data_IF_602767816861
#
_entry.id   IF_602767816861
#
_cell.length_a   1.000
_cell.length_b   1.000
_cell.length_c   1.000
_cell.angle_alpha   90.00
_cell.angle_beta   90.00
_cell.angle_gamma   90.00
#
_symmetry.space_group_name_H-M   'P 1'
#
loop_
_entity.id
_entity.type
_entity.pdbx_description
1 polymer ?
#
# COMPACT_ATOMS: atom_id res chain seq x y z
N UNK A 1 -7.62 -20.92 -2.98
CA UNK A 1 -6.20 -20.56 -3.66
C UNK A 1 -6.31 -19.09 -3.94
N UNK A 2 -5.35 -18.28 -3.50
CA UNK A 2 -5.13 -16.99 -4.13
C UNK A 2 -4.15 -16.35 -4.88
N UNK A 3 -4.58 -16.55 -5.94
CA UNK A 3 -4.04 -16.52 -7.32
C UNK A 3 -2.77 -14.77 -6.71
N UNK A 4 -3.08 -14.05 -6.95
CA UNK A 4 -2.59 -12.88 -6.57
C UNK A 4 -1.62 -13.01 -5.56
N UNK A 5 -1.31 -13.66 -4.48
CA UNK A 5 -0.50 -14.04 -3.33
C UNK A 5 0.66 -14.97 -3.99
N UNK A 6 0.04 -16.04 -4.34
CA UNK A 6 1.00 -17.30 -5.12
C UNK A 6 2.42 -16.04 -6.25
N UNK A 7 1.37 -15.13 -6.89
CA UNK A 7 1.98 -14.32 -8.07
C UNK A 7 3.26 -13.54 -7.25
N UNK A 8 2.85 -12.75 -6.09
CA UNK A 8 4.02 -11.87 -5.21
C UNK A 8 4.85 -13.29 -4.68
N UNK A 9 4.59 -14.28 -4.13
CA UNK A 9 5.70 -15.02 -3.62
C UNK A 9 6.37 -15.38 -4.18
N UNK A 10 5.86 -15.59 -5.90
CA UNK A 10 6.60 -16.18 -6.71
C UNK A 10 7.67 -15.11 -7.45
N UNK A 11 7.31 -13.66 -7.22
CA UNK A 11 8.33 -12.85 -7.63
C UNK A 11 7.58 -12.41 -9.17
N UNK A 12 6.38 -12.86 -9.55
CA UNK A 12 5.84 -12.61 -10.88
C UNK A 12 5.31 -10.90 -10.99
N UNK A 13 4.90 -10.81 -9.47
CA UNK A 13 4.22 -9.54 -9.38
C UNK A 13 4.90 -8.32 -7.97
N UNK A 14 5.35 -7.37 -7.92
CA UNK A 14 5.90 -6.40 -7.19
C UNK A 14 5.32 -5.39 -6.79
N UNK A 15 4.53 -5.49 -5.66
CA UNK A 15 3.99 -4.29 -5.24
C UNK A 15 4.73 -3.19 -5.10
N UNK A 16 4.23 -2.08 -5.52
CA UNK A 16 4.83 -0.50 -5.43
C UNK A 16 4.24 -0.12 -4.24
N UNK A 17 5.28 0.22 -3.61
CA UNK A 17 4.84 0.80 -2.27
C UNK A 17 5.18 2.78 -2.60
N UNK A 18 4.15 3.36 -2.39
CA UNK A 18 4.48 4.54 -2.65
C UNK A 18 4.57 5.69 -1.76
N UNK A 19 4.01 5.34 -0.77
CA UNK A 19 3.98 6.34 0.87
C UNK A 19 4.04 5.05 1.87
N UNK A 20 5.03 5.43 2.88
CA UNK A 20 4.03 4.70 4.77
C UNK A 20 4.09 5.54 5.48
N UNK A 21 2.92 5.39 6.34
CA UNK A 21 2.85 6.17 7.38
C UNK A 21 2.45 5.46 8.94
N UNK A 22 2.84 6.02 10.24
CA UNK A 22 2.91 5.20 11.17
C UNK A 22 1.17 4.90 11.27
N UNK A 23 0.43 3.35 12.19
CA UNK A 23 -0.87 3.64 12.45
C UNK A 23 -1.26 4.92 13.49
N UNK A 24 -0.84 5.32 13.60
CA UNK A 24 -1.39 6.91 14.41
C UNK A 24 -1.70 7.77 13.52
N UNK A 25 -1.43 7.78 12.49
CA UNK A 25 -1.64 8.70 11.08
C UNK A 25 -2.78 8.44 10.15
N UNK A 26 -3.22 7.37 10.49
CA UNK A 26 -4.19 6.49 8.94
C UNK A 26 -4.98 7.80 8.90
N UNK A 27 -5.48 8.34 9.53
CA UNK A 27 -6.18 9.75 8.84
C UNK A 27 -5.76 10.60 7.73
N UNK A 28 -4.35 11.03 8.40
CA UNK A 28 -3.61 11.36 7.35
C UNK A 28 -3.61 10.69 6.06
N UNK A 29 -2.96 9.60 6.10
CA UNK A 29 -2.76 8.28 5.25
C UNK A 29 -4.35 8.39 3.95
N UNK A 30 -5.31 8.19 4.60
CA UNK A 30 -6.67 8.74 3.70
C UNK A 30 -6.76 9.97 3.30
N UNK A 31 -6.48 11.20 3.79
CA UNK A 31 -6.56 12.24 3.73
C UNK A 31 -5.84 12.65 2.17
N UNK A 32 -4.45 12.02 2.24
CA UNK A 32 -3.57 12.29 1.05
C UNK A 32 -3.94 10.84 -0.30
N UNK A 33 -4.58 10.02 0.24
CA UNK A 33 -5.24 9.43 -1.02
C UNK A 33 -6.40 9.90 -1.63
N UNK A 34 -7.44 10.78 -0.77
CA UNK A 34 -8.38 11.62 -1.25
C UNK A 34 -8.08 12.70 -2.17
N UNK A 35 -7.06 13.48 -1.71
CA UNK A 35 -6.59 14.10 -2.45
C UNK A 35 -5.81 13.95 -3.76
N UNK A 36 -5.81 13.02 -3.96
CA UNK A 36 -5.30 12.27 -5.55
C UNK A 36 -3.89 12.38 -5.11
N UNK A 37 -3.58 12.38 -4.23
CA UNK A 37 -1.44 12.30 -4.41
C UNK A 37 -0.65 10.95 -4.09
N UNK A 38 -1.74 9.82 -3.98
CA UNK A 38 -1.28 8.28 -3.78
C UNK A 38 -0.88 8.33 -5.40
N UNK A 39 0.75 7.39 -5.59
CA UNK A 39 0.84 6.69 -6.49
C UNK A 39 1.01 5.61 -5.79
N UNK A 40 0.68 4.12 -6.24
CA UNK A 40 0.83 2.93 -6.18
C UNK A 40 0.24 2.56 -4.53
N UNK A 41 0.74 1.70 -3.74
CA UNK A 41 0.39 1.68 -2.29
C UNK A 41 0.33 2.30 -1.36
N UNK A 42 -0.49 2.38 -0.73
CA UNK A 42 0.10 3.04 0.80
C UNK A 42 -0.28 2.32 2.02
N UNK A 43 0.79 2.27 2.70
CA UNK A 43 1.27 1.35 3.52
C UNK A 43 0.90 1.68 5.29
N UNK A 44 0.40 1.36 6.28
CA UNK A 44 0.41 1.72 7.64
C UNK A 44 1.82 0.96 8.44
N UNK A 45 2.44 1.35 9.40
CA UNK A 45 3.12 0.81 10.26
C UNK A 45 2.49 0.48 11.46
N UNK A 46 3.09 -0.62 12.45
CA UNK A 46 2.46 -0.54 13.36
C UNK A 46 4.00 -1.16 14.40
#
# INVERSE_FOLDING_TARGET
MNVLRDMVEAGKVTPVVGKTFPLAEAAQAIRYLADGQAVGKIVLTV
#
